data_IF_454770820677
#
_entry.id   IF_454770820677
#
_cell.length_a   1.000
_cell.length_b   1.000
_cell.length_c   1.000
_cell.angle_alpha   90.00
_cell.angle_beta   90.00
_cell.angle_gamma   90.00
#
_symmetry.space_group_name_H-M   'P 1'
#
loop_
_entity.id
_entity.type
_entity.pdbx_description
1 polymer ?
#
# COMPACT_ATOMS: atom_id res chain seq x y z
N UNK A 1 1.74 14.76 -7.37
CA UNK A 1 1.15 13.33 -6.39
C UNK A 1 2.36 12.86 -5.78
N UNK A 2 2.49 12.35 -4.84
CA UNK A 2 2.96 11.28 -4.27
C UNK A 2 2.86 9.92 -4.24
N UNK A 3 3.47 8.88 -5.05
CA UNK A 3 3.16 7.40 -4.77
C UNK A 3 1.83 6.96 -3.58
N UNK A 4 2.56 7.39 -2.76
CA UNK A 4 2.21 7.21 -1.34
C UNK A 4 0.95 7.88 -1.04
N UNK A 5 0.74 9.51 -1.88
CA UNK A 5 -0.79 10.02 -0.72
C UNK A 5 -1.90 9.53 -1.99
N UNK A 6 -1.24 9.18 -3.12
CA UNK A 6 -2.60 8.20 -3.86
C UNK A 6 -3.12 6.81 -3.78
N UNK A 7 -2.10 5.81 -2.98
CA UNK A 7 -2.52 4.83 -2.52
C UNK A 7 -3.23 5.32 -1.17
N UNK A 8 -2.13 6.34 0.19
CA UNK A 8 -3.58 6.41 0.81
C UNK A 8 -5.26 6.92 0.63
N UNK A 9 -5.16 7.87 -0.39
CA UNK A 9 -6.62 8.19 -1.31
C UNK A 9 -7.43 7.03 -1.52
N UNK A 10 -6.97 5.95 -2.29
CA UNK A 10 -7.22 4.69 -2.57
C UNK A 10 -7.87 4.18 -1.28
N UNK A 11 -7.10 3.74 -0.34
CA UNK A 11 -7.23 3.16 0.91
C UNK A 11 -8.98 3.70 1.77
N UNK A 12 -8.71 5.26 1.12
CA UNK A 12 -9.94 6.01 2.27
C UNK A 12 -11.02 6.05 1.49
N UNK A 13 -10.81 5.80 -0.33
CA UNK A 13 -12.45 5.81 -0.82
C UNK A 13 -12.89 4.40 -1.14
N UNK A 14 -12.20 3.29 -0.33
CA UNK A 14 -12.55 2.14 -0.58
C UNK A 14 -13.38 1.64 0.64
N UNK A 15 -12.83 2.88 2.02
CA UNK A 15 -13.48 2.03 2.97
C UNK A 15 -13.00 0.93 3.72
N UNK A 16 -12.26 0.04 3.25
CA UNK A 16 -11.67 -1.14 3.66
C UNK A 16 -10.40 -0.93 4.83
N UNK A 17 -10.07 -1.35 5.73
CA UNK A 17 -9.50 -1.72 6.78
C UNK A 17 -7.93 -2.67 5.88
N UNK A 18 -8.05 -3.20 5.19
CA UNK A 18 -7.25 -3.14 3.35
C UNK A 18 -7.58 -3.45 2.72
N UNK A 19 -6.54 -3.60 1.52
CA UNK A 19 -7.01 -3.38 -0.05
C UNK A 19 -5.87 -4.51 -0.37
N UNK A 20 -6.22 -5.46 -1.77
CA UNK A 20 -5.26 -6.10 -2.60
C UNK A 20 -4.84 -5.46 -4.03
N UNK A 21 -3.74 -5.10 -4.43
CA UNK A 21 -3.93 -4.81 -5.74
C UNK A 21 -2.99 -5.54 -6.53
N UNK A 22 -3.46 -5.70 -7.92
CA UNK A 22 -2.21 -6.77 -9.15
C UNK A 22 -0.92 -6.00 -9.12
N UNK A 23 0.40 -6.02 -9.69
CA UNK A 23 1.37 -5.25 -10.15
C UNK A 23 1.00 -4.75 -11.16
N UNK A 24 0.30 -4.65 -12.26
CA UNK A 24 -0.51 -4.30 -13.25
C UNK A 24 -0.73 -2.65 -12.43
N UNK A 25 -1.87 -2.80 -11.67
CA UNK A 25 -2.21 -1.43 -10.76
C UNK A 25 -1.86 -1.16 -9.96
N UNK A 26 -0.95 -1.14 -9.48
CA UNK A 26 0.30 -0.86 -8.90
C UNK A 26 1.37 0.38 -9.63
N UNK A 27 1.78 -0.33 -10.89
CA UNK A 27 2.63 0.30 -12.13
C UNK A 27 1.60 1.16 -12.46
N UNK A 28 0.45 1.26 -12.46
CA UNK A 28 -0.64 2.38 -12.94
C UNK A 28 -0.54 3.43 -11.83
N UNK A 29 -0.61 3.59 -10.80
CA UNK A 29 -0.56 3.92 -9.43
C UNK A 29 0.51 4.84 -9.54
N UNK A 30 1.31 4.10 -9.66
CA UNK A 30 2.83 4.42 -9.67
C UNK A 30 3.59 5.67 -10.48
N UNK A 31 2.74 5.26 -11.35
CA UNK A 31 3.16 5.96 -13.31
C UNK A 31 4.66 5.73 -13.06
N UNK A 32 4.69 4.09 -13.11
CA UNK A 32 6.17 3.61 -13.85
C UNK A 32 5.65 1.99 -14.38
N UNK A 33 6.48 1.91 -15.32
CA UNK A 33 6.81 0.72 -15.88
C UNK A 33 6.84 -0.65 -15.31
N UNK A 34 8.11 -0.11 -14.36
CA UNK A 34 8.99 -0.94 -13.03
C UNK A 34 9.29 -0.56 -12.28
N UNK A 35 9.42 -0.71 -10.72
CA UNK A 35 9.43 -0.24 -9.41
C UNK A 35 10.60 -1.14 -8.82
N UNK A 36 12.07 -0.47 -8.83
CA UNK A 36 13.02 -0.81 -8.68
C UNK A 36 12.88 -1.26 -7.04
N UNK A 37 13.44 -2.31 -6.61
CA UNK A 37 13.75 -2.67 -5.03
C UNK A 37 13.98 -0.70 -4.18
N UNK A 38 14.71 -0.14 -4.64
CA UNK A 38 15.38 1.51 -3.69
C UNK A 38 13.70 2.06 -3.53
N UNK A 39 13.00 1.89 -4.85
CA UNK A 39 11.68 2.73 -4.95
C UNK A 39 10.87 2.05 -4.23
N UNK A 40 10.55 1.08 -4.30
CA UNK A 40 9.71 0.12 -3.01
C UNK A 40 9.87 0.49 -1.60
N UNK A 41 11.34 0.44 -1.14
CA UNK A 41 11.97 0.67 0.11
C UNK A 41 11.47 2.49 0.37
N UNK A 42 11.88 3.13 -0.60
CA UNK A 42 11.09 4.50 0.13
C UNK A 42 9.67 4.99 0.19
N UNK A 43 9.00 3.82 -0.85
CA UNK A 43 7.23 4.21 -0.98
C UNK A 43 7.06 3.50 0.42
N UNK A 44 7.77 2.20 0.96
CA UNK A 44 7.40 1.86 2.35
C UNK A 44 7.33 2.25 3.40
N UNK A 45 8.72 3.36 3.49
CA UNK A 45 8.97 3.90 4.31
C UNK A 45 8.01 5.08 4.58
N UNK A 46 7.68 5.73 3.19
CA UNK A 46 6.78 7.00 3.17
C UNK A 46 5.62 6.43 3.62
N UNK A 47 4.83 5.44 3.18
CA UNK A 47 3.60 4.90 3.74
C UNK A 47 3.29 4.74 5.53
N UNK A 48 4.60 4.38 6.39
CA UNK A 48 4.83 3.82 7.33
C UNK A 48 5.00 4.94 8.42
N UNK A 49 4.98 6.49 7.78
CA UNK A 49 4.63 7.45 8.37
C UNK A 49 3.08 7.73 8.26
N UNK A 50 2.30 7.02 7.70
CA UNK A 50 0.83 7.86 7.26
C UNK A 50 -0.10 6.58 8.01
N UNK A 51 1.10 5.56 8.81
CA UNK A 51 0.12 4.23 9.71
C UNK A 51 -0.54 3.66 8.63
N UNK A 52 0.13 3.18 7.32
CA UNK A 52 -0.07 2.37 6.46
C UNK A 52 1.31 1.42 6.45
N UNK A 53 0.83 -0.03 6.33
CA UNK A 53 2.03 -1.11 5.50
C UNK A 53 1.33 -1.64 4.59
N UNK A 54 2.38 -2.10 3.86
CA UNK A 54 2.44 -2.55 2.38
C UNK A 54 3.72 -3.61 1.89
N UNK A 55 2.64 -4.71 1.83
CA UNK A 55 3.72 -6.00 1.35
C UNK A 55 3.13 -6.32 0.55
N UNK A 56 4.91 -6.59 -0.63
CA UNK A 56 5.26 -7.36 -1.95
C UNK A 56 5.11 -8.98 -1.97
N UNK A 57 4.18 -9.04 -2.27
CA UNK A 57 3.56 -10.34 -2.87
C UNK A 57 4.21 -11.20 -3.85
N UNK A 58 4.15 -12.11 -4.30
CA UNK A 58 4.41 -13.02 -5.61
C UNK A 58 3.50 -12.25 -6.65
N UNK A 59 2.30 -12.75 -6.39
CA UNK A 59 1.02 -12.42 -7.55
C UNK A 59 0.51 -10.82 -6.59
N UNK A 60 0.18 -10.46 -5.82
CA UNK A 60 -0.63 -9.34 -5.17
C UNK A 60 -0.02 -8.79 -4.31
N UNK A 61 -0.07 -7.14 -3.98
CA UNK A 61 0.32 -6.44 -3.06
C UNK A 61 -0.91 -6.40 -2.22
N UNK A 62 -0.26 -6.22 -0.53
CA UNK A 62 -1.67 -6.14 0.17
C UNK A 62 -0.80 -4.75 0.87
N UNK A 63 -2.22 -4.35 0.91
CA UNK A 63 -1.63 -2.77 1.57
C UNK A 63 -2.63 -2.70 3.00
N UNK A 64 -2.20 -2.07 4.18
CA UNK A 64 -3.23 -2.47 5.04
C UNK A 64 -3.35 -1.10 5.96
N UNK A 65 -3.72 -0.59 6.79
CA UNK A 65 -4.04 0.04 7.93
C UNK A 65 -3.48 0.05 9.04
N UNK A 66 -1.92 -0.16 9.24
CA UNK A 66 -1.59 -0.71 10.53
C UNK A 66 -1.54 0.20 11.78
N UNK A 67 -3.12 -0.11 12.60
CA UNK A 67 -3.71 0.69 13.55
C UNK A 67 -3.95 -0.71 14.06
N UNK A 68 -4.62 -0.99 15.32
CA UNK A 68 -4.87 -2.24 15.85
C UNK A 68 -6.67 -2.16 15.41
N UNK A 69 -6.31 -3.04 14.49
CA UNK A 69 -8.16 -3.29 14.09
C UNK A 69 -9.01 -4.08 15.08
N UNK A 70 -10.51 -4.26 14.68
CA UNK A 70 -10.78 -5.15 16.49
C UNK A 70 -10.16 -6.52 16.55
N UNK A 71 -9.55 -6.47 17.65
CA UNK A 71 -9.38 -7.29 18.32
C UNK A 71 -9.43 -8.84 18.27
N UNK A 72 -9.13 -10.08 18.23
CA UNK A 72 -9.89 -10.94 18.34
C UNK A 72 -9.80 -11.32 19.89
N UNK A 73 -10.07 -12.04 20.18
CA UNK A 73 -10.43 -12.59 21.80
C UNK A 73 -9.80 -14.51 21.81
N UNK A 74 -8.73 -14.61 21.65
CA UNK A 74 -8.46 -16.05 21.94
C UNK A 74 -8.41 -16.72 23.47
#
# INVERSE_FOLDING_TARGET
MSASSDIVELLRKNGNEAITLTWPQIYTITNRERLHDSFLEKLTNNLKKDDIHIVYGNNAIIIARDFCWKRVTV
#
